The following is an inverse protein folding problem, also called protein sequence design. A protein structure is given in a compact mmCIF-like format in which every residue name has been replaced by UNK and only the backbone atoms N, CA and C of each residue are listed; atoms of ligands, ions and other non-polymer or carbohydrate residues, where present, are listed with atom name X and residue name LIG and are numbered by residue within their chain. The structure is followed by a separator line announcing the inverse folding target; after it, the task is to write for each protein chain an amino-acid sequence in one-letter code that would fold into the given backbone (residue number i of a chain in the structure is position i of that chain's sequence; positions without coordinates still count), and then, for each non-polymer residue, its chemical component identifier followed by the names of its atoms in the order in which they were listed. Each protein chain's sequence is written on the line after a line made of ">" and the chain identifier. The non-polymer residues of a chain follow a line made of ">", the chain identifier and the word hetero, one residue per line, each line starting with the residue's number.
data_IF_092487032347
#
_entry.id   IF_092487032347
#
_cell.length_a   1.000
_cell.length_b   1.000
_cell.length_c   1.000
_cell.angle_alpha   90.00
_cell.angle_beta   90.00
_cell.angle_gamma   90.00
#
_symmetry.space_group_name_H-M   'P 1'
#
loop_
_entity.id
_entity.type
_entity.pdbx_description
1 polymer ?
#
# COMPACT_ATOMS: atom_id res chain seq x y z
N UNK A 1 -19.58 -10.62 16.14
CA UNK A 1 -20.60 -9.64 15.49
C UNK A 1 -20.20 -8.15 15.30
N UNK A 2 -19.45 -7.69 14.13
CA UNK A 2 -19.09 -6.30 13.45
C UNK A 2 -19.83 -5.76 13.86
N UNK A 3 -19.98 -4.56 14.73
CA UNK A 3 -21.00 -3.02 15.06
C UNK A 3 -21.13 -2.89 13.67
N UNK A 4 -22.12 -2.42 13.11
CA UNK A 4 -22.15 -2.01 11.92
C UNK A 4 -22.41 -0.31 11.86
N UNK A 5 -21.32 0.08 11.80
CA UNK A 5 -21.74 1.52 12.05
C UNK A 5 -22.50 2.78 11.40
N UNK A 6 -24.12 2.81 11.74
CA UNK A 6 -24.71 2.71 10.89
C UNK A 6 -24.63 4.48 10.62
N UNK A 7 -24.69 5.09 9.82
CA UNK A 7 -23.82 6.33 9.39
C UNK A 7 -25.24 6.57 9.01
N UNK A 8 -25.50 8.22 9.44
CA UNK A 8 -26.48 9.01 8.70
C UNK A 8 -26.84 8.88 7.32
N UNK A 9 -27.90 9.69 6.88
CA UNK A 9 -27.60 10.43 5.64
C UNK A 9 -26.94 11.04 5.19
N UNK A 10 -26.94 12.24 6.53
CA UNK A 10 -25.76 13.21 6.08
C UNK A 10 -24.38 12.68 5.88
N UNK A 11 -23.93 11.72 7.04
CA UNK A 11 -22.84 11.00 7.27
C UNK A 11 -22.57 10.85 5.42
N UNK A 12 -23.34 9.38 5.18
CA UNK A 12 -22.95 8.94 4.07
C UNK A 12 -23.00 9.54 2.90
N UNK A 13 -23.32 11.04 3.02
CA UNK A 13 -23.43 12.07 1.76
C UNK A 13 -21.83 12.43 1.54
N UNK A 14 -21.70 12.72 2.72
CA UNK A 14 -19.99 13.74 3.51
C UNK A 14 -19.43 12.38 3.37
N UNK A 15 -19.39 11.44 3.36
CA UNK A 15 -18.02 10.07 3.45
C UNK A 15 -18.13 10.13 1.19
N UNK A 16 -19.41 9.75 0.87
CA UNK A 16 -19.51 10.29 -0.57
C UNK A 16 -18.62 11.02 -1.37
N UNK A 17 -18.67 12.92 -1.10
CA UNK A 17 -18.14 13.30 -1.47
C UNK A 17 -16.89 13.11 -1.36
N UNK A 18 -16.47 13.41 -0.03
CA UNK A 18 -15.30 13.28 0.57
C UNK A 18 -14.29 12.07 -0.72
N UNK A 19 -14.81 10.85 -0.79
CA UNK A 19 -14.16 10.00 -1.96
C UNK A 19 -14.33 10.45 -3.31
N UNK A 20 -15.04 10.65 -3.21
CA UNK A 20 -15.36 11.79 -5.09
C UNK A 20 -13.77 12.83 -5.17
N UNK A 21 -13.76 13.49 -3.82
CA UNK A 21 -12.49 14.50 -4.17
C UNK A 21 -11.28 14.08 -3.80
N UNK A 22 -10.91 12.53 -3.03
CA UNK A 22 -9.80 11.65 -3.22
C UNK A 22 -9.82 11.37 -4.80
N UNK A 23 -10.71 10.60 -5.18
CA UNK A 23 -10.41 10.03 -6.54
C UNK A 23 -10.08 10.85 -7.68
N UNK A 24 -10.87 12.31 -7.51
CA UNK A 24 -10.18 13.24 -8.38
C UNK A 24 -8.97 13.83 -8.02
N UNK A 25 -8.81 13.62 -7.24
CA UNK A 25 -7.05 14.43 -6.22
C UNK A 25 -5.56 13.31 -6.87
N UNK A 26 -6.23 11.81 -6.54
CA UNK A 26 -5.49 10.60 -7.69
C UNK A 26 -5.11 10.93 -9.15
N UNK A 27 -6.92 11.22 -9.74
CA UNK A 27 -6.27 11.19 -11.10
C UNK A 27 -5.37 12.49 -11.62
N UNK A 28 -5.59 13.51 -10.33
CA UNK A 28 -4.31 14.59 -11.01
C UNK A 28 -3.12 14.10 -10.68
N UNK A 29 -2.94 13.58 -9.31
CA UNK A 29 -1.60 13.24 -8.73
C UNK A 29 -0.61 12.31 -9.63
N UNK A 30 -1.62 11.26 -10.14
CA UNK A 30 -1.21 10.44 -11.19
C UNK A 30 -0.72 10.94 -12.63
N UNK A 31 -0.73 11.87 -12.93
CA UNK A 31 -0.26 12.57 -14.20
C UNK A 31 0.43 13.70 -13.95
N UNK A 32 0.32 14.32 -13.08
CA UNK A 32 1.50 15.43 -12.68
C UNK A 32 2.21 16.07 -11.35
N UNK A 33 2.13 14.40 -10.38
CA UNK A 33 2.64 14.92 -8.89
C UNK A 33 1.66 15.83 -7.86
N UNK A 34 2.37 15.76 -7.14
CA UNK A 34 1.90 16.96 -5.86
C UNK A 34 1.64 18.03 -6.71
N UNK A 35 2.84 18.68 -7.36
CA UNK A 35 2.74 19.86 -8.15
C UNK A 35 1.82 20.64 -8.72
N UNK A 36 1.14 18.92 -9.28
CA UNK A 36 0.08 19.66 -10.57
C UNK A 36 -1.41 19.18 -9.48
N UNK A 37 -1.06 18.95 -8.51
CA UNK A 37 -2.71 18.91 -7.61
C UNK A 37 -2.71 20.64 -7.40
N UNK A 38 -3.77 20.99 -7.24
CA UNK A 38 -4.70 22.32 -7.35
C UNK A 38 -6.03 22.05 -6.58
N UNK A 39 -6.50 22.46 -5.34
CA UNK A 39 -8.15 22.90 -5.03
C UNK A 39 -8.71 23.19 -5.90
N UNK A 40 -8.28 24.16 -6.58
CA UNK A 40 -9.03 25.14 -8.03
C UNK A 40 -9.40 24.05 -8.93
N UNK A 41 -8.62 23.20 -9.54
CA UNK A 41 -8.65 22.18 -10.68
C UNK A 41 -9.82 21.13 -9.77
N UNK A 42 -9.31 20.65 -8.68
CA UNK A 42 -9.76 19.92 -8.24
C UNK A 42 -11.50 19.63 -8.18
N UNK A 43 -11.65 21.17 -7.92
CA UNK A 43 -13.13 21.50 -7.38
C UNK A 43 -13.62 21.16 -9.04
N UNK A 44 -12.85 22.41 -10.22
CA UNK A 44 -13.59 21.93 -11.55
C UNK A 44 -13.98 20.49 -11.74
N UNK A 45 -12.71 19.72 -11.42
CA UNK A 45 -12.94 18.66 -11.96
C UNK A 45 -14.11 16.97 -11.27
N UNK A 46 -14.90 18.07 -10.28
CA UNK A 46 -15.95 17.51 -9.30
C UNK A 46 -17.12 18.21 -9.68
N UNK A 47 -17.46 19.88 -10.15
CA UNK A 47 -18.26 19.97 -10.37
C UNK A 47 -18.65 20.66 -9.05
N UNK A 48 -17.06 21.15 -8.18
CA UNK A 48 -17.37 21.67 -6.91
C UNK A 48 -16.74 23.03 -6.62
N UNK A 49 -17.09 24.00 -5.52
CA UNK A 49 -16.30 24.91 -5.37
C UNK A 49 -14.99 24.69 -4.68
N UNK A 50 -14.04 25.85 -4.65
CA UNK A 50 -13.48 25.32 -4.15
C UNK A 50 -13.31 25.84 -2.42
N UNK A 51 -14.38 26.60 -1.63
CA UNK A 51 -14.40 26.78 -0.47
C UNK A 51 -15.22 25.24 -0.52
N UNK A 52 -15.92 24.97 -0.79
CA UNK A 52 -16.51 23.27 -0.46
C UNK A 52 -15.84 22.11 -0.53
N UNK A 53 -14.80 22.07 -1.21
CA UNK A 53 -13.48 21.22 -0.82
C UNK A 53 -12.93 21.70 0.67
N UNK A 54 -12.66 22.53 0.82
CA UNK A 54 -11.74 23.16 2.16
C UNK A 54 -13.16 22.96 3.58
N UNK A 55 -13.99 22.61 3.07
CA UNK A 55 -15.29 21.80 3.93
C UNK A 55 -14.69 19.92 4.33
N UNK A 56 -13.87 19.67 3.73
CA UNK A 56 -13.91 17.98 3.72
C UNK A 56 -12.04 18.09 4.20
N UNK A 57 -11.39 18.72 3.21
CA UNK A 57 -9.68 18.94 3.35
C UNK A 57 -9.42 20.07 4.03
N UNK A 58 -9.16 20.88 4.62
CA UNK A 58 -8.59 21.72 5.79
C UNK A 58 -7.19 22.50 4.89
N UNK A 59 -6.71 21.34 4.05
CA UNK A 59 -5.46 22.40 3.28
C UNK A 59 -5.59 21.45 1.91
N UNK A 60 -4.39 21.45 1.27
CA UNK A 60 -4.34 20.88 0.16
C UNK A 60 -3.03 19.61 0.23
N UNK A 61 -2.18 20.44 1.68
CA UNK A 61 -1.17 18.94 2.80
C UNK A 61 -1.97 18.05 3.26
N UNK A 62 -3.00 18.34 3.90
CA UNK A 62 -4.10 17.39 4.49
C UNK A 62 -4.67 16.22 3.27
N UNK A 63 -4.75 16.88 2.15
CA UNK A 63 -5.35 16.25 1.50
C UNK A 63 -3.94 15.04 0.40
N UNK A 64 -3.47 15.76 0.36
CA UNK A 64 -1.76 14.77 0.04
C UNK A 64 -1.55 13.87 1.18
N UNK A 65 -1.68 14.42 2.26
CA UNK A 65 -1.01 13.37 3.53
C UNK A 65 -2.26 12.30 3.09
N UNK A 66 -3.44 12.24 3.27
CA UNK A 66 -4.45 11.67 2.86
C UNK A 66 -4.13 10.35 1.85
N UNK A 67 -3.91 10.88 0.69
CA UNK A 67 -3.54 10.10 -0.53
C UNK A 67 -2.45 9.09 -0.06
N UNK A 68 -1.22 9.54 0.69
CA UNK A 68 -0.42 9.04 0.91
C UNK A 68 -0.39 7.62 1.82
N UNK A 69 -1.61 7.95 2.61
CA UNK A 69 -2.24 6.69 3.17
C UNK A 69 -2.86 5.97 3.06
N UNK A 70 -3.47 6.19 1.74
CA UNK A 70 -4.33 5.91 1.00
C UNK A 70 -4.37 4.47 1.00
N UNK A 71 -2.64 4.10 0.21
CA UNK A 71 -2.19 2.74 -0.26
C UNK A 71 -2.18 1.88 1.16
N UNK A 72 -1.60 2.40 1.96
CA UNK A 72 -1.02 1.19 3.60
C UNK A 72 -2.46 1.22 3.97
N UNK A 73 -3.86 1.77 3.82
CA UNK A 73 -5.19 1.50 3.99
C UNK A 73 -5.52 0.76 3.35
N UNK A 74 -5.40 0.16 2.17
CA UNK A 74 -5.49 -0.62 1.29
C UNK A 74 -4.80 -2.05 1.28
N UNK A 75 -3.97 -2.21 1.48
CA UNK A 75 -2.78 -3.16 2.17
C UNK A 75 -3.36 -3.19 3.05
N UNK A 76 -3.41 -2.72 4.26
CA UNK A 76 -4.19 -3.29 5.60
C UNK A 76 -5.52 -4.23 5.74
N UNK A 77 -5.97 -3.35 4.80
CA UNK A 77 -7.42 -4.85 4.92
C UNK A 77 -7.60 -5.85 4.22
N UNK A 78 -6.51 -5.51 3.08
CA UNK A 78 -6.56 -7.26 2.14
C UNK A 78 -5.36 -8.08 3.22
N UNK A 79 -4.24 -7.62 3.61
CA UNK A 79 -3.94 -8.12 4.67
C UNK A 79 -3.49 -8.89 5.57
N UNK A 80 -4.81 -8.18 6.45
CA UNK A 80 -6.13 -8.64 7.77
C UNK A 80 -6.64 -9.77 7.07
N UNK A 81 -7.81 -10.18 5.90
CA UNK A 81 -8.59 -10.92 5.74
C UNK A 81 -6.95 -12.41 5.58
N UNK A 82 -5.87 -12.15 4.77
CA UNK A 82 -5.12 -12.88 4.85
C UNK A 82 -4.73 -13.62 6.25
N UNK A 83 -4.37 -13.14 6.97
CA UNK A 83 -4.14 -13.70 8.20
C UNK A 83 -5.10 -14.15 8.99
N UNK A 84 -6.57 -13.37 8.95
CA UNK A 84 -7.64 -14.05 9.72
C UNK A 84 -8.37 -15.74 8.73
N UNK A 85 -7.38 -16.24 7.50
CA UNK A 85 -7.45 -17.15 6.93
C UNK A 85 -7.07 -18.41 7.51
N UNK A 86 -7.69 -19.44 7.58
CA UNK A 86 -7.57 -20.35 7.63
C UNK A 86 -6.42 -21.65 6.72
N UNK A 87 -5.58 -20.71 6.21
CA UNK A 87 -4.96 -20.90 5.24
C UNK A 87 -3.49 -21.49 5.85
N UNK A 88 -2.34 -22.48 5.76
CA UNK A 88 -1.04 -22.51 6.21
C UNK A 88 -0.48 -21.27 6.34
N UNK A 89 0.39 -21.13 7.20
CA UNK A 89 1.03 -20.20 7.45
C UNK A 89 1.77 -19.44 5.78
N UNK A 90 2.93 -20.54 5.71
CA UNK A 90 3.74 -20.14 4.33
C UNK A 90 2.79 -19.74 2.89
N UNK A 91 1.69 -20.59 2.91
CA UNK A 91 0.98 -19.57 2.18
C UNK A 91 0.44 -18.48 2.62
N UNK A 92 -0.02 -18.03 3.63
CA UNK A 92 -0.20 -16.85 4.00
C UNK A 92 1.05 -15.80 3.97
N UNK A 93 2.18 -16.34 3.82
CA UNK A 93 3.12 -15.19 4.28
C UNK A 93 3.28 -14.63 3.06
N UNK A 94 3.42 -15.50 1.68
CA UNK A 94 3.55 -16.05 0.26
C UNK A 94 2.58 -14.54 -0.65
N UNK A 95 1.33 -14.64 0.42
CA UNK A 95 -0.38 -13.95 0.06
C UNK A 95 0.03 -12.59 0.29
N UNK A 96 1.05 -12.51 1.36
CA UNK A 96 1.15 -11.10 2.31
C UNK A 96 2.33 -10.56 1.20
N UNK A 97 3.17 -10.80 0.95
CA UNK A 97 4.08 -10.41 0.23
C UNK A 97 3.66 -9.99 -1.40
N UNK A 98 2.63 -10.85 -1.58
CA UNK A 98 2.45 -10.95 -2.76
C UNK A 98 1.53 -9.57 -3.53
N UNK A 99 0.57 -8.95 -2.24
CA UNK A 99 -0.30 -8.38 -2.17
C UNK A 99 0.17 -6.99 -2.12
N UNK A 100 1.04 -6.98 -1.31
CA UNK A 100 1.54 -5.56 -1.45
C UNK A 100 2.25 -5.05 -2.87
N UNK A 101 2.76 -5.59 -3.66
CA UNK A 101 3.08 -5.82 -5.66
C UNK A 101 1.78 -5.47 -6.30
N UNK A 102 0.85 -6.75 -5.79
CA UNK A 102 -0.65 -6.96 -6.81
C UNK A 102 -1.19 -5.05 -6.54
N UNK A 103 -1.13 -4.53 -5.13
CA UNK A 103 -1.84 -3.39 -4.87
C UNK A 103 -1.19 -2.40 -5.63
N UNK A 104 0.15 -2.14 -5.36
CA UNK A 104 0.85 -1.03 -6.15
C UNK A 104 1.14 -1.71 -7.58
N UNK A 105 0.53 -2.54 -8.36
CA UNK A 105 0.88 -2.67 -9.26
C UNK A 105 -0.57 -2.06 -10.34
N UNK A 106 -1.85 -2.25 -9.44
CA UNK A 106 -3.58 -2.30 -9.84
C UNK A 106 -3.58 -0.81 -9.45
N UNK A 107 -2.91 -0.16 -8.78
CA UNK A 107 -3.53 1.29 -7.98
C UNK A 107 -1.56 1.67 -8.07
N UNK A 108 -0.86 2.35 -9.18
CA UNK A 108 0.22 2.83 -9.19
C UNK A 108 0.17 4.11 -9.08
N UNK A 109 -1.20 4.88 -8.91
CA UNK A 109 -1.64 6.23 -7.90
C UNK A 109 -1.54 6.40 -6.95
N UNK A 110 -1.85 5.95 -5.67
CA UNK A 110 -1.94 5.36 -4.11
C UNK A 110 -0.40 5.09 -4.07
N UNK A 111 0.06 3.85 -5.11
CA UNK A 111 1.55 3.78 -5.05
C UNK A 111 2.17 4.79 -4.90
N UNK A 112 2.28 5.93 -5.91
CA UNK A 112 3.31 6.69 -6.03
C UNK A 112 2.59 7.85 -5.21
N UNK A 113 1.69 7.65 -4.85
CA UNK A 113 1.61 9.13 -3.74
C UNK A 113 2.07 8.91 -2.36
N UNK A 114 1.88 7.30 -1.81
CA UNK A 114 2.15 7.15 -0.66
C UNK A 114 4.31 6.89 -0.25
N UNK A 115 4.87 7.17 -1.74
CA UNK A 115 6.23 7.11 -2.22
C UNK A 115 7.10 8.74 -2.20
N UNK A 116 5.94 9.95 -2.20
CA UNK A 116 6.49 10.56 -2.44
C UNK A 116 6.31 11.99 -1.53
N UNK A 117 7.42 13.23 -2.00
CA UNK A 117 7.74 14.36 -1.01
C UNK A 117 8.75 13.57 0.20
N UNK A 118 8.58 14.92 1.02
CA UNK A 118 10.15 14.65 2.27
C UNK A 118 9.78 13.32 3.00
N UNK A 119 8.29 12.64 3.29
CA UNK A 119 8.49 11.05 3.85
C UNK A 119 9.37 10.37 3.53
N UNK A 120 10.17 10.18 2.35
CA UNK A 120 10.91 9.28 1.84
C UNK A 120 12.21 9.33 2.06
N UNK A 121 12.78 11.15 2.61
CA UNK A 121 13.88 11.40 3.06
C UNK A 121 14.21 11.03 4.36
N UNK A 122 12.93 10.48 5.44
CA UNK A 122 13.21 10.60 6.80
C UNK A 122 13.63 9.07 6.97
N UNK A 123 13.78 8.03 5.86
CA UNK A 123 13.77 6.84 6.17
C UNK A 123 12.73 6.06 6.79
N UNK A 124 12.78 4.87 7.34
CA UNK A 124 12.06 3.84 8.46
C UNK A 124 12.43 3.90 9.35
N UNK A 125 12.49 4.84 10.65
CA UNK A 125 12.64 4.84 12.07
C UNK A 125 11.23 4.31 12.50
N UNK A 126 11.83 2.82 13.03
CA UNK A 126 10.73 2.36 13.56
C UNK A 126 10.88 2.36 15.38
N UNK A 127 11.15 2.97 15.93
CA UNK A 127 11.13 4.22 16.63
C UNK A 127 10.84 4.71 17.12
N UNK A 128 10.20 5.56 16.01
CA UNK A 128 9.70 7.08 15.62
C UNK A 128 8.11 6.93 15.88
N UNK A 129 7.62 7.26 17.30
CA UNK A 129 5.74 6.90 17.58
C UNK A 129 5.44 7.66 16.50
N UNK A 130 5.85 8.80 15.50
CA UNK A 130 4.76 8.90 14.18
C UNK A 130 5.49 8.45 13.15
N UNK A 131 6.11 7.47 13.03
CA UNK A 131 5.92 6.33 12.22
C UNK A 131 5.23 5.37 12.28
N UNK A 132 5.25 4.83 13.84
CA UNK A 132 4.71 3.77 14.43
C UNK A 132 3.09 4.04 14.06
N UNK A 133 2.70 5.38 13.80
CA UNK A 133 1.40 5.68 14.19
C UNK A 133 0.44 5.61 12.99
N UNK A 134 1.40 5.89 11.89
CA UNK A 134 1.35 5.75 10.08
C UNK A 134 0.54 4.75 9.74
N UNK A 135 -0.19 4.83 8.59
CA UNK A 135 -0.65 3.20 8.17
C UNK A 135 0.72 2.24 7.92
N UNK A 136 1.75 3.50 7.44
CA UNK A 136 3.10 3.04 6.90
C UNK A 136 3.84 1.73 8.04
N UNK A 137 3.59 2.58 9.00
CA UNK A 137 4.24 1.93 10.45
C UNK A 137 3.41 0.85 10.65
N UNK A 138 2.09 0.90 10.43
CA UNK A 138 1.24 -0.33 11.03
C UNK A 138 1.43 -1.44 10.14
N UNK A 139 1.58 -1.24 8.64
CA UNK A 139 1.82 -2.02 7.62
C UNK A 139 3.34 -2.68 7.94
N UNK A 140 4.12 -2.10 8.44
CA UNK A 140 5.68 -2.67 8.53
C UNK A 140 6.01 -3.65 9.93
N UNK A 141 4.81 -2.96 10.67
CA UNK A 141 4.00 -3.85 11.77
C UNK A 141 3.56 -5.28 11.59
N UNK A 142 2.93 -5.05 10.89
CA UNK A 142 1.94 -6.54 9.90
C UNK A 142 2.86 -7.67 9.96
N UNK A 143 4.09 -6.66 8.95
CA UNK A 143 5.25 -7.52 7.77
C UNK A 143 6.18 -8.27 9.23
N UNK A 144 6.46 -7.42 10.07
CA UNK A 144 7.74 -7.57 11.03
C UNK A 144 6.84 -9.17 11.77
N UNK A 145 5.53 -9.07 12.56
CA UNK A 145 4.71 -9.65 13.38
C UNK A 145 4.22 -11.11 12.43
N UNK A 146 4.18 -11.06 10.75
CA UNK A 146 4.58 -12.63 10.23
C UNK A 146 5.61 -13.14 10.58
N UNK A 147 6.96 -12.31 10.49
CA UNK A 147 8.13 -13.11 10.22
C UNK A 147 8.50 -13.76 11.54
N UNK A 148 7.89 -12.75 12.84
CA UNK A 148 8.18 -13.54 14.03
C UNK A 148 7.21 -14.77 14.47
N UNK A 149 5.83 -14.66 13.97
CA UNK A 149 5.07 -16.50 13.62
C UNK A 149 6.01 -17.37 13.09
N UNK A 150 6.58 -17.01 12.24
CA UNK A 150 7.32 -17.86 11.01
C UNK A 150 8.37 -18.71 11.44
N UNK A 151 9.02 -17.41 12.58
CA UNK A 151 10.30 -17.92 13.59
C UNK A 151 9.82 -18.90 14.70
N UNK A 152 8.48 -18.55 15.71
CA UNK A 152 8.10 -19.17 16.53
C UNK A 152 7.47 -20.49 16.45
N UNK A 153 6.44 -20.15 15.22
CA UNK A 153 6.25 -21.55 14.82
C UNK A 153 6.96 -22.82 14.07
N UNK A 154 8.77 -22.09 13.57
CA UNK A 154 9.39 -23.19 12.96
C UNK A 154 9.27 -22.89 11.69
N UNK A 155 8.87 -22.28 11.05
CA UNK A 155 8.60 -22.38 9.33
C UNK A 155 10.03 -21.74 8.78
N UNK A 156 10.27 -20.40 9.83
CA UNK A 156 11.60 -20.05 9.20
C UNK A 156 12.62 -20.30 9.86
N UNK A 157 13.84 -20.03 9.49
CA UNK A 157 14.77 -20.22 10.42
C UNK A 157 14.92 -19.20 11.90
N UNK A 158 15.40 -20.67 13.11
CA UNK A 158 15.38 -19.39 14.27
C UNK A 158 16.28 -18.20 14.29
N UNK A 159 17.38 -18.18 13.84
CA UNK A 159 18.38 -17.29 13.49
C UNK A 159 17.73 -16.23 12.70
N UNK A 160 17.07 -15.81 12.07
CA UNK A 160 16.24 -14.82 11.86
C UNK A 160 15.83 -13.32 12.75
N UNK A 161 16.83 -12.46 12.26
CA UNK A 161 16.50 -10.81 12.95
C UNK A 161 15.10 -10.32 12.42
N UNK A 162 13.77 -10.41 13.01
CA UNK A 162 12.48 -10.24 12.40
C UNK A 162 12.65 -8.63 11.81
N UNK A 163 12.86 -7.77 12.62
CA UNK A 163 13.80 -6.45 12.19
C UNK A 163 14.01 -6.04 10.98
N UNK A 164 15.35 -6.80 10.95
CA UNK A 164 16.25 -6.93 9.97
C UNK A 164 15.63 -7.28 8.39
N UNK A 165 14.70 -8.28 8.70
CA UNK A 165 14.42 -9.23 7.65
C UNK A 165 12.83 -9.03 7.11
N UNK A 166 12.26 -7.88 7.82
CA UNK A 166 11.22 -7.35 7.48
C UNK A 166 11.57 -5.60 6.66
N UNK A 167 12.40 -5.13 7.30
CA UNK A 167 13.28 -4.00 6.32
C UNK A 167 13.89 -4.50 5.00
N UNK A 168 14.42 -5.70 4.77
CA UNK A 168 15.05 -6.15 4.00
C UNK A 168 14.46 -7.01 2.60
N UNK A 169 13.05 -7.72 3.40
CA UNK A 169 11.71 -7.95 2.15
C UNK A 169 10.97 -6.85 2.35
N UNK A 170 10.62 -5.96 3.17
CA UNK A 170 9.96 -4.88 2.28
C UNK A 170 10.88 -4.36 1.25
N UNK A 171 11.87 -3.72 0.90
CA UNK A 171 12.84 -3.24 0.20
C UNK A 171 12.62 -4.03 -0.94
N UNK A 172 12.67 -5.50 -1.07
CA UNK A 172 12.55 -6.49 -2.06
C UNK A 172 11.32 -6.56 -2.96
N UNK A 173 10.19 -5.80 -1.92
CA UNK A 173 8.92 -5.78 -2.63
C UNK A 173 8.36 -4.43 -3.07
N UNK A 174 9.02 -3.46 -2.44
CA UNK A 174 8.90 -2.00 -2.85
C UNK A 174 9.51 -2.23 -4.37
N UNK A 175 10.80 -2.75 -4.47
CA UNK A 175 11.71 -2.84 -5.99
C UNK A 175 11.22 -3.50 -7.40
N UNK A 176 9.91 -4.44 -6.90
CA UNK A 176 9.20 -5.29 -7.84
C UNK A 176 8.06 -4.33 -7.92
N UNK A 177 7.42 -3.34 -6.69
CA UNK A 177 6.18 -2.58 -6.74
C UNK A 177 6.71 -1.60 -7.83
N UNK A 178 8.06 -0.98 -7.75
CA UNK A 178 7.89 0.08 -8.39
C UNK A 178 8.44 -0.15 -10.13
N UNK A 179 8.98 -1.24 -10.23
CA UNK A 179 8.68 -1.79 -11.84
C UNK A 179 7.31 -2.08 -12.34
N UNK A 180 6.59 -2.46 -11.44
CA UNK A 180 5.30 -2.84 -11.88
C UNK A 180 4.32 -2.03 -12.25
N UNK A 181 4.57 -0.64 -11.17
CA UNK A 181 3.76 0.48 -11.04
C UNK A 181 4.42 1.40 -12.23
N UNK A 182 5.67 1.44 -12.32
CA UNK A 182 6.09 2.11 -13.71
C UNK A 182 6.67 2.04 -14.98
N UNK A 183 6.87 0.64 -14.61
CA UNK A 183 7.29 -0.25 -16.51
C UNK A 183 6.08 -1.02 -16.61
N UNK A 184 5.45 -0.78 -17.84
CA UNK A 184 4.09 -1.39 -18.24
C UNK A 184 3.91 -2.55 -18.72
N UNK A 185 5.09 -2.83 -19.77
CA UNK A 185 5.91 -3.99 -20.31
C UNK A 185 6.35 -5.06 -19.43
N UNK A 186 6.83 -4.61 -18.06
CA UNK A 186 7.51 -5.75 -16.93
C UNK A 186 5.93 -6.85 -16.55
N UNK A 187 6.50 -7.65 -16.31
CA UNK A 187 7.72 -8.46 -16.58
C UNK A 187 8.69 -9.17 -17.86
N UNK A 188 7.71 -8.67 -18.75
CA UNK A 188 7.87 -9.35 -20.54
C UNK A 188 8.80 -8.78 -21.25
N UNK A 189 9.59 -9.23 -21.52
CA UNK A 189 11.28 -8.98 -21.66
C UNK A 189 11.49 -9.18 -23.11
N UNK A 190 10.61 -10.21 -23.99
CA UNK A 190 10.89 -10.16 -24.75
C UNK A 190 9.92 -10.77 -25.84
N UNK A 191 9.05 -10.66 -26.70
CA UNK A 191 8.03 -11.26 -27.70
C UNK A 191 8.15 -13.28 -27.92
N UNK A 192 9.06 -14.09 -27.74
CA UNK A 192 9.17 -15.13 -28.25
C UNK A 192 9.54 -15.91 -26.89
N UNK A 193 9.47 -15.76 -26.23
CA UNK A 193 9.79 -16.59 -24.35
C UNK A 193 8.45 -16.66 -23.50
N UNK A 194 8.44 -17.77 -23.34
CA UNK A 194 6.95 -18.44 -21.96
C UNK A 194 7.38 -17.38 -21.26
N UNK A 195 6.20 -16.35 -21.57
CA UNK A 195 6.40 -14.98 -20.81
C UNK A 195 5.55 -15.25 -19.85
N UNK A 196 6.05 -15.39 -18.33
CA UNK A 196 5.14 -15.18 -17.36
C UNK A 196 4.17 -14.48 -17.40
N UNK A 197 3.02 -14.53 -16.42
CA UNK A 197 1.77 -12.95 -16.52
C UNK A 197 2.42 -12.35 -15.51
N UNK A 198 1.96 -11.60 -15.20
CA UNK A 198 2.21 -10.24 -14.08
C UNK A 198 2.01 -11.36 -12.90
N UNK A 199 1.07 -11.61 -12.55
CA UNK A 199 0.37 -12.78 -11.46
C UNK A 199 1.28 -13.39 -10.88
N UNK A 200 1.68 -14.41 -12.27
CA UNK A 200 2.82 -15.74 -12.13
C UNK A 200 4.00 -15.28 -11.61
N UNK A 201 4.73 -13.86 -12.01
CA UNK A 201 5.51 -13.52 -11.70
C UNK A 201 5.74 -12.72 -10.21
N UNK A 202 5.04 -12.54 -9.78
CA UNK A 202 4.33 -11.95 -8.31
C UNK A 202 4.73 -12.86 -7.44
N UNK A 203 4.05 -13.96 -7.68
CA UNK A 203 4.13 -15.64 -7.07
C UNK A 203 5.45 -16.24 -6.76
N UNK A 204 6.32 -16.03 -8.12
CA UNK A 204 7.00 -16.07 -7.63
C UNK A 204 7.99 -15.81 -7.29
N UNK A 205 8.21 -14.07 -7.30
CA UNK A 205 8.96 -13.46 -6.15
C UNK A 205 8.37 -13.45 -5.21
N UNK A 206 6.92 -13.83 -4.47
CA UNK A 206 6.77 -13.87 -3.14
C UNK A 206 7.39 -15.24 -2.41
N UNK A 207 7.47 -16.50 -3.34
CA UNK A 207 7.95 -17.38 -2.91
C UNK A 207 9.49 -17.28 -2.60
N UNK A 208 9.83 -16.86 -3.78
CA UNK A 208 11.24 -16.97 -3.34
C UNK A 208 11.89 -16.06 -2.30
N UNK A 209 11.43 -15.14 -1.95
CA UNK A 209 11.20 -14.41 -0.28
C UNK A 209 11.03 -15.37 0.22
N UNK A 210 10.18 -15.64 0.31
CA UNK A 210 9.19 -16.56 1.90
C UNK A 210 10.69 -18.01 1.77
N UNK A 211 10.94 -18.96 0.86
CA UNK A 211 12.09 -19.92 0.75
C UNK A 211 13.06 -19.65 1.08
N UNK A 212 13.76 -18.00 1.05
CA UNK A 212 15.27 -17.30 1.37
C UNK A 212 14.99 -17.63 2.83
N UNK A 213 13.82 -17.86 4.06
CA UNK A 213 13.35 -17.66 5.18
C UNK A 213 13.46 -19.16 5.93
N UNK A 214 12.54 -20.25 4.89
CA UNK A 214 12.51 -21.28 5.80
C UNK A 214 14.01 -22.04 5.96
N UNK A 215 13.45 -22.88 7.40
CA UNK A 215 14.40 -23.98 7.98
C UNK A 215 14.98 -24.68 6.97
#
# INVERSE_FOLDING_TARGET
>A
MPTEILHTPAERRRLKVREMILSAAERVFAREGAEGLSIRRLAQAIDYSPAAIYKYFGSKDELVDELKESFFELLLIDVHEIFDSAKPFAQRARACVGTYVEIAADKPHHYSAAFTGQAVQNGIDVDDPEFENSMKGKAFMVLKSMIEEGVENGTFRKEIDPTLSAKSVWASMHGLAMMMAHMPTFPAFKPNTNTLSRAEFIEFHADQIVRGMEA
#
